data_IF_770859925684
#
_entry.id   IF_770859925684
#
_cell.length_a   1.000
_cell.length_b   1.000
_cell.length_c   1.000
_cell.angle_alpha   90.00
_cell.angle_beta   90.00
_cell.angle_gamma   90.00
#
_symmetry.space_group_name_H-M   'P 1'
#
loop_
_entity.id
_entity.type
_entity.pdbx_description
1 polymer ?
#
# COMPACT_ATOMS: atom_id res chain seq x y z
N UNK A 1 -21.53 -5.88 -10.84
CA UNK A 1 -21.69 -4.81 -10.30
C UNK A 1 -22.99 -4.25 -10.15
N UNK A 2 -23.26 -3.87 -8.83
CA UNK A 2 -24.27 -3.30 -7.99
C UNK A 2 -25.10 -2.07 -8.78
N UNK A 3 -24.42 -1.58 -10.02
CA UNK A 3 -24.91 -0.62 -10.51
C UNK A 3 -25.80 -0.84 -12.00
N UNK A 4 -24.97 -1.63 -12.76
CA UNK A 4 -24.97 -1.82 -14.31
C UNK A 4 -25.91 -3.58 -14.11
N UNK A 5 -25.51 -4.23 -13.12
CA UNK A 5 -26.14 -5.48 -13.04
C UNK A 5 -25.21 -6.31 -14.21
N UNK A 6 -24.21 -6.12 -14.53
CA UNK A 6 -23.72 -6.83 -15.44
C UNK A 6 -22.48 -7.60 -14.93
N UNK A 7 -23.00 -9.63 -14.87
CA UNK A 7 -21.30 -10.18 -14.45
C UNK A 7 -20.44 -9.67 -15.20
N UNK A 8 -18.99 -10.27 -14.85
CA UNK A 8 -17.92 -10.41 -14.83
C UNK A 8 -17.65 -8.92 -14.78
N UNK A 9 -17.99 -7.81 -14.75
CA UNK A 9 -17.38 -6.28 -16.02
C UNK A 9 -16.77 -5.81 -14.55
N UNK A 10 -16.22 -6.14 -13.24
CA UNK A 10 -15.24 -6.05 -12.21
C UNK A 10 -14.16 -6.93 -12.56
N UNK A 11 -12.95 -6.54 -12.60
CA UNK A 11 -11.31 -6.88 -12.45
C UNK A 11 -10.81 -6.89 -11.31
N UNK A 12 -9.99 -8.03 -10.48
CA UNK A 12 -9.69 -8.07 -9.64
C UNK A 12 -8.38 -7.26 -9.79
N UNK A 13 -8.35 -6.24 -8.78
CA UNK A 13 -7.08 -5.38 -8.99
C UNK A 13 -6.53 -5.94 -7.16
N UNK A 14 -5.11 -6.78 -7.63
CA UNK A 14 -4.44 -7.28 -6.71
C UNK A 14 -5.26 -8.33 -5.64
N UNK A 15 -4.61 -8.85 -4.87
CA UNK A 15 -5.21 -9.80 -3.97
C UNK A 15 -5.70 -9.32 -2.83
N UNK A 16 -7.06 -9.55 -2.78
CA UNK A 16 -7.71 -8.85 -1.72
C UNK A 16 -7.40 -9.21 -0.25
N UNK A 17 -7.85 -8.76 0.99
CA UNK A 17 -7.11 -9.01 2.08
C UNK A 17 -8.25 -10.50 2.60
N UNK A 18 -9.23 -11.00 1.74
CA UNK A 18 -9.53 -12.44 2.32
C UNK A 18 -8.83 -13.38 1.87
N UNK A 19 -8.93 -13.09 0.78
CA UNK A 19 -7.60 -13.71 -0.05
C UNK A 19 -6.03 -14.31 0.74
N UNK A 20 -5.40 -13.41 0.94
CA UNK A 20 -4.51 -12.98 1.98
C UNK A 20 -4.77 -13.84 3.23
N UNK A 21 -6.12 -13.86 4.00
CA UNK A 21 -6.33 -14.37 4.78
C UNK A 21 -6.66 -16.14 4.70
N UNK A 22 -7.01 -16.33 3.33
CA UNK A 22 -7.15 -17.59 2.73
C UNK A 22 -5.68 -18.35 3.27
N UNK A 23 -4.79 -17.55 2.02
CA UNK A 23 -3.82 -18.17 2.59
C UNK A 23 -3.07 -18.68 3.59
N UNK A 24 -3.03 -17.19 4.63
CA UNK A 24 -2.45 -17.54 6.09
C UNK A 24 -2.59 -18.41 6.91
N UNK A 25 -4.47 -19.21 6.29
CA UNK A 25 -4.89 -20.01 7.36
C UNK A 25 -4.06 -21.28 6.76
N UNK A 26 -3.99 -21.33 5.38
CA UNK A 26 -3.39 -22.72 5.08
C UNK A 26 -2.34 -22.76 5.47
N UNK A 27 -1.22 -22.36 5.74
CA UNK A 27 0.18 -21.86 5.69
C UNK A 27 0.60 -21.77 6.78
N UNK A 28 -0.36 -21.51 7.91
CA UNK A 28 -0.14 -21.46 8.82
C UNK A 28 -0.86 -21.59 10.01
N UNK A 29 -1.41 -22.80 9.96
CA UNK A 29 -2.66 -23.21 10.84
C UNK A 29 -2.68 -22.99 12.27
N UNK A 30 -1.83 -22.37 12.73
CA UNK A 30 -1.51 -23.23 14.35
C UNK A 30 -1.36 -21.41 14.78
N UNK A 31 -0.79 -20.53 13.55
CA UNK A 31 -0.97 -18.81 13.64
C UNK A 31 -2.23 -18.21 14.16
N UNK A 32 -2.37 -17.36 14.85
CA UNK A 32 -3.49 -16.61 15.32
C UNK A 32 -3.46 -15.39 14.47
N UNK A 33 -4.22 -15.45 13.87
CA UNK A 33 -4.10 -13.56 12.91
C UNK A 33 -5.45 -13.01 12.82
N UNK A 34 -5.12 -11.38 13.34
CA UNK A 34 -6.11 -10.40 13.00
C UNK A 34 -6.07 -10.12 11.76
N UNK A 35 -7.16 -9.11 11.21
CA UNK A 35 -7.26 -8.56 10.00
C UNK A 35 -7.93 -6.96 10.32
N UNK A 36 -6.70 -6.34 9.65
CA UNK A 36 -6.69 -4.47 10.23
C UNK A 36 -7.33 -3.91 8.46
N UNK A 37 -8.47 -3.79 8.58
CA UNK A 37 -9.04 -2.85 7.66
C UNK A 37 -10.00 -2.04 7.50
N UNK A 38 -10.19 -1.44 6.85
CA UNK A 38 -11.71 -0.30 7.12
C UNK A 38 -12.94 -0.99 7.49
N UNK A 39 -13.22 -2.36 7.24
CA UNK A 39 -14.15 -3.27 7.41
C UNK A 39 -13.94 -3.73 8.75
N UNK A 40 -13.23 -3.66 9.01
CA UNK A 40 -13.11 -4.81 10.26
C UNK A 40 -12.76 -3.54 11.47
N UNK A 41 -12.59 -2.56 11.17
CA UNK A 41 -11.60 -1.74 12.42
C UNK A 41 -12.55 0.03 11.66
N UNK A 42 -13.98 -0.44 12.24
CA UNK A 42 -14.63 0.85 11.98
C UNK A 42 -14.72 2.15 13.17
N UNK A 43 -14.13 1.92 14.23
CA UNK A 43 -14.30 3.17 15.07
C UNK A 43 -12.98 3.38 15.66
N UNK A 44 -12.41 4.16 16.06
CA UNK A 44 -11.31 4.65 17.39
C UNK A 44 -10.92 3.47 18.56
N UNK A 45 -12.13 3.48 19.01
CA UNK A 45 -11.90 2.20 20.08
C UNK A 45 -11.72 0.88 19.71
N UNK A 46 -12.39 0.30 18.21
CA UNK A 46 -11.68 -0.77 17.59
C UNK A 46 -10.20 -1.01 17.42
N UNK A 47 -10.06 0.06 16.90
CA UNK A 47 -8.13 0.32 16.51
C UNK A 47 -7.70 -0.21 17.94
N UNK A 48 -7.69 0.76 18.97
CA UNK A 48 -7.17 0.55 20.10
C UNK A 48 -7.52 -1.00 20.57
N UNK A 49 -8.99 -1.72 20.48
CA UNK A 49 -8.42 -2.56 21.33
C UNK A 49 -7.71 -4.04 20.42
N UNK A 50 -7.75 -3.84 18.95
CA UNK A 50 -6.97 -4.43 18.35
C UNK A 50 -5.53 -4.43 18.41
N UNK A 51 -4.95 -3.06 18.25
CA UNK A 51 -3.70 -2.66 19.07
C UNK A 51 -3.38 -3.42 20.43
N UNK A 52 -4.36 -3.91 21.28
CA UNK A 52 -4.57 -4.15 22.61
C UNK A 52 -3.79 -5.51 22.40
N UNK A 53 -4.85 -5.85 21.44
CA UNK A 53 -4.73 -7.47 21.22
C UNK A 53 -3.19 -7.84 20.88
N UNK A 54 -2.88 -7.10 19.74
CA UNK A 54 -1.35 -7.41 19.19
C UNK A 54 -0.09 -7.39 20.53
N UNK A 55 -0.69 -6.45 20.87
CA UNK A 55 0.59 -5.65 21.88
C UNK A 55 0.62 -6.73 23.25
N UNK A 56 -0.57 -7.27 23.36
CA UNK A 56 -0.47 -8.52 24.72
C UNK A 56 0.12 -9.97 24.08
N UNK A 57 0.03 -9.75 22.37
CA UNK A 57 0.56 -11.20 22.01
C UNK A 57 -0.35 -12.26 21.72
N UNK A 58 -1.62 -11.80 21.68
CA UNK A 58 -3.13 -12.42 21.15
C UNK A 58 -2.70 -12.76 19.69
N UNK A 59 -2.57 -12.07 18.83
CA UNK A 59 -2.13 -12.31 17.48
C UNK A 59 -0.47 -11.82 16.90
N UNK A 60 -0.37 -13.16 16.00
CA UNK A 60 0.80 -13.70 15.78
C UNK A 60 0.66 -12.76 14.24
N UNK A 61 0.05 -13.42 13.44
CA UNK A 61 0.01 -12.72 11.72
C UNK A 61 -1.07 -11.62 12.01
N UNK A 62 -0.60 -10.13 11.41
CA UNK A 62 -1.73 -8.73 11.24
C UNK A 62 -1.54 -8.93 9.58
N UNK A 63 -2.70 -8.56 9.47
CA UNK A 63 -3.32 -8.59 7.44
C UNK A 63 -3.59 -7.37 7.91
N UNK A 64 -3.28 -6.43 6.88
CA UNK A 64 -3.78 -4.98 6.86
C UNK A 64 -3.72 -4.58 5.44
N UNK A 65 -4.65 -3.75 5.14
CA UNK A 65 -4.62 -2.17 4.10
C UNK A 65 -3.38 -1.34 4.55
N UNK A 66 -3.68 -0.47 3.68
CA UNK A 66 -2.47 0.92 4.02
C UNK A 66 -3.15 1.29 5.01
N UNK A 67 -4.01 1.40 6.01
CA UNK A 67 -4.78 1.69 7.06
C UNK A 67 -3.79 1.03 8.29
N UNK A 68 -3.51 -0.22 8.34
CA UNK A 68 -1.93 -0.74 9.07
C UNK A 68 -0.92 0.13 9.42
N UNK A 69 -0.50 0.96 8.50
CA UNK A 69 0.62 1.24 8.59
C UNK A 69 0.19 3.06 9.02
N UNK A 70 -1.06 3.38 9.07
CA UNK A 70 -1.01 4.76 9.62
C UNK A 70 -1.45 4.81 10.93
N UNK A 71 -0.47 5.46 11.72
CA UNK A 71 -1.30 6.05 13.36
C UNK A 71 -0.87 4.96 14.47
N UNK A 72 -0.84 3.69 13.87
CA UNK A 72 -1.02 2.62 15.10
C UNK A 72 0.86 2.04 15.28
N UNK A 73 1.24 1.66 16.59
CA UNK A 73 2.42 1.18 17.15
C UNK A 73 2.75 -0.10 17.74
N UNK A 74 2.86 -1.14 16.49
CA UNK A 74 3.23 -2.63 16.85
C UNK A 74 4.53 -2.97 17.40
N UNK A 75 4.85 -2.98 18.72
CA UNK A 75 6.40 -2.92 19.24
C UNK A 75 6.94 -4.42 19.47
N UNK A 76 6.22 -5.38 18.79
CA UNK A 76 6.84 -6.87 18.49
C UNK A 76 7.02 -7.09 17.58
N UNK A 77 6.59 -6.04 16.64
CA UNK A 77 6.58 -5.98 15.05
C UNK A 77 8.16 -6.54 14.31
N UNK A 78 8.19 -7.99 14.20
CA UNK A 78 9.69 -8.33 13.62
C UNK A 78 9.91 -8.06 12.24
N UNK A 79 8.89 -8.66 11.68
CA UNK A 79 8.86 -8.84 9.98
C UNK A 79 7.16 -7.87 9.57
N UNK A 80 7.41 -7.23 8.40
CA UNK A 80 6.44 -6.94 7.63
C UNK A 80 6.94 -7.32 6.44
N UNK A 81 6.01 -7.81 5.15
CA UNK A 81 5.39 -8.23 4.28
C UNK A 81 4.52 -7.68 3.45
N UNK A 82 4.98 -6.91 2.02
CA UNK A 82 3.99 -6.13 1.40
C UNK A 82 4.38 -6.83 0.09
N UNK A 83 2.91 -7.08 -0.25
CA UNK A 83 2.31 -8.13 -1.06
C UNK A 83 1.90 -7.18 -2.22
N UNK A 84 2.11 -7.18 -3.52
CA UNK A 84 2.18 -5.98 -4.91
C UNK A 84 2.58 -4.90 -4.47
N UNK A 85 4.06 -4.44 -4.38
CA UNK A 85 4.87 -3.44 -3.87
C UNK A 85 4.41 -2.40 -4.90
N UNK A 86 4.22 -2.99 -6.31
CA UNK A 86 3.96 -2.11 -7.76
C UNK A 86 2.05 -1.62 -7.94
N UNK A 87 1.54 -1.75 -7.11
CA UNK A 87 0.36 -1.99 -7.34
C UNK A 87 -0.16 -0.27 -7.49
N UNK A 88 0.29 0.34 -6.19
CA UNK A 88 0.63 1.83 -6.16
C UNK A 88 1.15 2.80 -7.45
N UNK A 89 2.34 2.02 -8.70
CA UNK A 89 2.80 2.81 -9.21
C UNK A 89 2.30 2.73 -10.88
N UNK A 90 1.04 1.70 -10.87
CA UNK A 90 0.15 1.53 -12.18
C UNK A 90 -0.74 2.70 -11.98
N UNK A 91 -0.85 3.43 -12.91
CA UNK A 91 -2.14 4.82 -13.58
C UNK A 91 -1.65 5.95 -14.00
N UNK A 92 -2.21 6.82 -14.23
CA UNK A 92 -1.66 8.03 -14.75
C UNK A 92 -1.71 9.07 -13.62
N UNK A 93 -1.33 8.39 -12.31
CA UNK A 93 -1.37 9.56 -11.24
C UNK A 93 0.17 10.01 -12.11
N UNK A 94 0.61 11.35 -11.17
CA UNK A 94 1.54 11.82 -11.92
C UNK A 94 2.05 11.83 -10.04
N UNK A 95 1.86 11.52 -9.16
CA UNK A 95 2.58 11.65 -7.99
C UNK A 95 2.55 9.83 -7.53
N UNK A 96 2.49 8.85 -8.14
CA UNK A 96 2.46 7.63 -8.11
C UNK A 96 3.70 7.09 -7.65
N UNK A 97 5.01 7.58 -8.57
CA UNK A 97 5.75 6.79 -7.32
C UNK A 97 6.43 7.55 -6.27
N UNK A 98 6.02 8.90 -6.03
CA UNK A 98 6.14 9.55 -4.34
C UNK A 98 5.19 8.97 -3.67
N UNK A 99 4.26 8.97 -4.00
CA UNK A 99 2.85 8.43 -2.96
C UNK A 99 3.20 6.78 -2.85
N UNK A 100 3.95 6.01 -3.49
CA UNK A 100 3.74 4.68 -3.24
C UNK A 100 5.55 4.37 -2.38
N UNK A 101 6.53 5.10 -3.06
CA UNK A 101 7.83 5.62 -1.91
C UNK A 101 7.10 5.52 -0.38
N UNK A 102 6.88 6.82 -0.33
CA UNK A 102 6.16 7.49 0.98
C UNK A 102 5.46 6.31 1.85
N UNK A 103 4.59 5.29 0.89
CA UNK A 103 3.71 4.19 1.56
C UNK A 103 4.63 2.74 2.00
N UNK A 104 5.40 2.50 0.82
CA UNK A 104 5.92 1.70 1.16
C UNK A 104 7.14 2.05 2.34
N UNK A 105 7.82 2.86 2.52
CA UNK A 105 8.98 3.23 3.03
C UNK A 105 8.21 3.62 4.77
N UNK A 106 6.75 3.86 4.60
CA UNK A 106 6.52 3.86 6.21
C UNK A 106 5.69 2.42 6.32
N UNK A 107 5.56 1.48 5.98
CA UNK A 107 4.96 0.27 6.53
C UNK A 107 6.25 -0.79 6.62
N UNK A 108 7.37 -0.36 5.51
CA UNK A 108 8.76 -1.08 5.65
C UNK A 108 9.17 -0.75 7.43
N UNK A 109 9.59 0.66 7.54
CA UNK A 109 9.71 1.38 9.03
C UNK A 109 9.21 0.94 9.88
N UNK A 110 7.99 0.20 9.86
CA UNK A 110 7.49 -0.75 11.26
C UNK A 110 7.97 -1.41 11.42
N UNK A 111 8.74 -2.36 10.91
CA UNK A 111 9.55 -3.78 11.82
C UNK A 111 10.75 -3.04 12.02
N UNK A 112 10.95 -3.42 13.13
CA UNK A 112 12.21 -3.79 14.43
C UNK A 112 12.72 -2.28 14.97
N UNK A 113 11.32 -1.92 15.54
CA UNK A 113 11.39 -0.73 16.45
C UNK A 113 11.72 -1.43 17.93
N UNK A 114 12.20 -0.80 18.94
CA UNK A 114 12.59 -1.31 20.38
C UNK A 114 13.76 -2.03 20.06
N UNK A 115 13.60 -3.14 20.82
CA UNK A 115 15.04 -3.84 20.98
C UNK A 115 15.43 -5.34 20.10
N UNK A 116 14.45 -5.37 18.87
CA UNK A 116 14.98 -6.29 17.80
C UNK A 116 15.20 -5.53 16.44
N UNK A 117 15.83 -6.33 16.02
CA UNK A 117 15.70 -5.70 14.71
C UNK A 117 14.93 -6.22 13.79
N UNK A 118 14.37 -5.78 13.00
CA UNK A 118 12.86 -6.23 11.77
C UNK A 118 13.41 -6.31 10.48
N UNK A 119 12.83 -6.73 9.73
CA UNK A 119 13.11 -7.03 8.54
C UNK A 119 11.64 -6.67 6.96
N UNK A 120 11.98 -5.84 6.55
CA UNK A 120 10.62 -5.95 5.30
C UNK A 120 11.07 -6.85 4.14
N UNK A 121 9.83 -7.12 3.84
CA UNK A 121 9.90 -8.26 2.04
C UNK A 121 9.14 -7.36 1.35
N UNK A 122 9.44 -7.03 0.22
CA UNK A 122 8.90 -6.42 -0.50
C UNK A 122 8.41 -6.95 -2.03
N UNK A 123 7.74 -8.12 -2.06
CA UNK A 123 6.77 -8.42 -3.79
C UNK A 123 7.10 -7.59 -4.47
N UNK A 124 7.49 -7.66 -5.74
CA UNK A 124 7.40 -6.78 -6.58
C UNK A 124 7.78 -7.70 -7.88
N UNK A 125 7.24 -7.21 -9.14
CA UNK A 125 7.56 -7.73 -10.99
C UNK A 125 8.46 -7.05 -11.00
N UNK A 126 9.32 -5.75 -10.39
CA UNK A 126 10.28 -4.95 -11.31
C UNK A 126 11.18 -4.60 -9.91
N UNK A 127 11.91 -5.39 -9.65
CA UNK A 127 13.00 -4.88 -8.79
C UNK A 127 13.95 -3.80 -9.12
N UNK A 128 14.16 -3.42 -10.40
CA UNK A 128 15.15 -2.11 -11.19
C UNK A 128 13.96 -1.19 -11.18
N UNK A 129 13.04 -1.23 -10.58
CA UNK A 129 12.06 0.20 -10.41
C UNK A 129 12.30 1.31 -9.58
N UNK A 130 12.88 2.55 -9.72
CA UNK A 130 13.60 3.60 -9.07
C UNK A 130 12.88 3.72 -7.84
N UNK A 131 11.65 3.49 -7.34
CA UNK A 131 11.12 3.22 -5.88
C UNK A 131 11.73 2.29 -5.46
N UNK A 132 11.70 1.05 -6.14
CA UNK A 132 12.20 -0.15 -5.30
C UNK A 132 13.78 -0.05 -4.84
N UNK A 133 14.24 0.25 -5.65
CA UNK A 133 15.75 0.18 -5.77
C UNK A 133 16.10 1.39 -4.53
N UNK A 134 15.41 2.54 -4.31
CA UNK A 134 15.89 3.30 -3.24
C UNK A 134 15.39 3.25 -1.85
N UNK A 135 14.22 2.12 -1.75
CA UNK A 135 13.94 1.70 -0.68
C UNK A 135 14.53 0.75 -0.36
N UNK A 136 15.40 -0.30 -0.78
CA UNK A 136 16.54 -1.26 -0.66
C UNK A 136 17.37 -0.25 -0.10
N UNK A 137 17.86 0.68 -0.84
CA UNK A 137 18.99 1.52 -0.22
C UNK A 137 18.34 2.35 0.90
N UNK A 138 17.56 2.59 1.08
CA UNK A 138 17.15 3.63 1.94
C UNK A 138 17.62 5.16 1.94
N UNK A 139 17.92 5.29 0.80
CA UNK A 139 18.75 6.51 0.25
C UNK A 139 17.11 7.25 -0.17
N UNK A 140 16.69 7.69 0.50
CA UNK A 140 15.24 9.09 0.26
C UNK A 140 15.57 10.04 -0.91
N UNK A 141 17.29 10.70 -0.75
CA UNK A 141 17.56 11.88 -1.46
C UNK A 141 17.58 11.26 -2.67
N UNK A 142 17.92 10.37 -2.92
CA UNK A 142 18.48 9.66 -4.06
C UNK A 142 17.08 9.55 -5.02
N UNK A 143 15.81 8.96 -4.30
CA UNK A 143 14.95 8.75 -4.68
C UNK A 143 14.28 10.48 -5.47
N UNK A 144 14.46 10.78 -4.42
CA UNK A 144 13.85 12.34 -4.91
C UNK A 144 14.29 13.37 -6.38
N UNK A 145 15.84 12.55 -6.30
CA UNK A 145 16.58 13.62 -7.07
C UNK A 145 16.51 12.84 -8.51
N UNK A 146 16.27 11.20 -8.62
CA UNK A 146 16.13 10.67 -10.10
C UNK A 146 14.58 11.05 -10.66
N UNK A 147 13.69 10.88 -9.31
CA UNK A 147 12.42 11.79 -9.69
C UNK A 147 11.98 12.78 -10.45
N UNK A 148 12.82 13.81 -9.40
CA UNK A 148 12.77 15.62 -10.24
C UNK A 148 13.46 15.39 -11.17
N UNK A 149 14.64 14.38 -11.67
CA UNK A 149 15.22 14.68 -13.34
C UNK A 149 14.37 14.15 -14.16
N UNK A 150 14.01 13.00 -13.71
CA UNK A 150 12.63 12.44 -14.74
C UNK A 150 11.56 13.40 -15.44
N UNK A 151 10.97 13.98 -14.48
CA UNK A 151 10.00 15.34 -14.75
C UNK A 151 10.75 16.45 -15.60
N UNK A 152 11.87 16.90 -14.89
CA UNK A 152 12.58 17.24 -15.76
C UNK A 152 12.74 17.06 -17.29
N UNK A 153 12.86 15.88 -17.80
CA UNK A 153 13.18 15.54 -18.96
C UNK A 153 11.24 15.34 -19.71
N UNK A 154 10.71 15.03 -18.36
CA UNK A 154 9.45 14.81 -19.00
C UNK A 154 8.46 15.47 -19.40
N UNK A 155 8.91 17.14 -19.06
CA UNK A 155 8.28 18.59 -18.78
C UNK A 155 7.46 18.60 -17.88
N UNK A 156 7.04 17.87 -17.08
CA UNK A 156 6.42 17.75 -16.03
C UNK A 156 6.61 18.61 -14.46
N UNK A 157 5.59 18.95 -13.92
CA UNK A 157 5.45 19.95 -13.21
C UNK A 157 6.59 19.28 -12.03
N UNK A 158 7.25 20.00 -11.31
CA UNK A 158 7.41 21.58 -10.90
C UNK A 158 7.79 22.20 -12.11
N UNK A 159 8.67 21.94 -13.15
CA UNK A 159 9.06 22.44 -14.31
C UNK A 159 8.44 23.02 -15.21
N UNK A 160 7.13 22.46 -15.73
CA UNK A 160 6.24 22.68 -16.33
C UNK A 160 4.55 23.07 -15.68
N UNK A 161 3.84 23.12 -16.03
CA UNK A 161 2.52 23.60 -15.59
C UNK A 161 1.28 22.43 -16.42
N UNK A 162 0.74 21.69 -15.56
CA UNK A 162 -0.27 20.87 -16.00
C UNK A 162 -1.97 21.64 -16.07
N UNK A 163 -2.86 21.63 -16.77
CA UNK A 163 -4.21 21.63 -16.47
C UNK A 163 -4.74 20.41 -17.53
N UNK A 164 -5.57 19.73 -16.54
CA UNK A 164 -6.55 18.53 -16.70
C UNK A 164 -7.91 19.12 -17.03
N UNK A 165 -8.73 18.84 -17.93
CA UNK A 165 -10.08 19.22 -18.29
C UNK A 165 -10.89 18.15 -18.17
N UNK A 166 -11.72 17.84 -17.10
CA UNK A 166 -12.68 17.40 -17.06
C UNK A 166 -14.28 17.35 -17.62
N UNK A 167 -14.50 16.60 -18.64
CA UNK A 167 -15.84 16.95 -19.37
C UNK A 167 -16.72 15.73 -18.93
N UNK A 168 -17.54 16.00 -18.82
CA UNK A 168 -18.69 14.50 -18.77
C UNK A 168 -19.92 15.70 -18.88
N UNK A 169 -20.68 14.00 -19.81
CA UNK A 169 -21.78 14.22 -20.13
C UNK A 169 -22.93 13.44 -20.25
N UNK A 170 -24.25 13.14 -19.40
CA UNK A 170 -24.83 12.01 -19.56
C UNK A 170 -24.90 11.10 -20.37
N UNK A 171 -24.78 11.77 -22.05
CA UNK A 171 -25.26 11.20 -23.11
C UNK A 171 -23.24 11.49 -23.65
N UNK A 172 -22.85 10.53 -24.13
CA UNK A 172 -21.53 10.06 -24.89
C UNK A 172 -21.12 10.92 -26.24
N UNK A 173 -22.29 10.99 -26.63
CA UNK A 173 -22.38 11.50 -28.27
C UNK A 173 -22.22 13.30 -28.27
N UNK A 174 -22.33 13.80 -26.86
CA UNK A 174 -22.25 15.24 -26.51
C UNK A 174 -20.93 15.85 -26.02
N UNK A 175 -19.87 14.57 -26.30
CA UNK A 175 -18.73 14.83 -25.63
C UNK A 175 -17.53 15.09 -27.20
N UNK A 176 -18.20 15.04 -28.10
CA UNK A 176 -17.38 14.93 -29.21
C UNK A 176 -17.19 16.33 -29.71
#
# INVERSE_FOLDING_TARGET
CSHCGEKDSMQACGPGVERLAEEVLQRFPEARFGVFSSDTVTSPASAEAFVSSVTAGEVDIIIGTQMAAKGHHFPNLTLVGIVDADLGLAGGDLRAAERSFQMLAQVAGRAGRASRPGMALLQTMDSTNQVMEALLSGDRDRFLKAEAESRRLAGMPPFSRLAALVLSAPDPQRLQ
#
